data_IF_603634521753
#
_entry.id   IF_603634521753
#
_cell.length_a   1.000
_cell.length_b   1.000
_cell.length_c   1.000
_cell.angle_alpha   90.00
_cell.angle_beta   90.00
_cell.angle_gamma   90.00
#
_symmetry.space_group_name_H-M   'P 1'
#
loop_
_entity.id
_entity.type
_entity.pdbx_description
1 polymer ?
#
# COMPACT_ATOMS: atom_id res chain seq x y z
N UNK A 1 16.83 -37.32 -3.85
CA UNK A 1 15.28 -36.54 -4.29
C UNK A 1 14.70 -36.28 -2.86
N UNK A 2 14.86 -35.07 -2.15
CA UNK A 2 14.33 -34.89 -1.13
C UNK A 2 12.99 -34.07 -1.25
N UNK A 3 11.93 -34.47 -0.77
CA UNK A 3 10.33 -33.95 -0.97
C UNK A 3 10.94 -32.76 -0.34
N UNK A 4 10.18 -31.79 -0.86
CA UNK A 4 10.09 -30.60 -0.48
C UNK A 4 8.99 -30.53 0.10
N UNK A 5 8.72 -30.27 1.66
CA UNK A 5 7.80 -30.14 2.72
C UNK A 5 6.91 -29.08 2.15
N UNK A 6 5.74 -29.35 1.92
CA UNK A 6 4.85 -28.41 1.76
C UNK A 6 4.73 -27.63 2.92
N UNK A 7 5.48 -26.60 3.37
CA UNK A 7 4.66 -26.19 4.98
C UNK A 7 3.27 -25.58 4.63
N UNK A 8 2.35 -25.80 5.22
CA UNK A 8 1.16 -25.31 5.24
C UNK A 8 1.71 -23.94 6.45
N UNK A 9 1.29 -23.21 5.90
CA UNK A 9 1.36 -21.68 6.38
C UNK A 9 0.08 -21.80 7.29
N UNK A 10 0.19 -21.94 8.35
CA UNK A 10 -0.63 -21.51 9.95
C UNK A 10 -1.79 -20.53 9.31
N UNK A 11 -2.64 -20.17 8.46
CA UNK A 11 -3.41 -18.65 8.89
C UNK A 11 -4.25 -18.45 9.88
N UNK A 12 -4.02 -19.39 11.11
CA UNK A 12 -4.56 -18.88 12.21
C UNK A 12 -3.92 -17.11 13.24
N UNK A 13 -2.58 -17.32 12.54
CA UNK A 13 -1.40 -16.89 13.20
C UNK A 13 -0.88 -15.64 12.33
N UNK A 14 -1.93 -14.35 12.13
CA UNK A 14 -1.46 -12.96 12.55
C UNK A 14 -2.78 -12.23 13.82
N UNK A 15 -2.40 -12.45 14.95
CA UNK A 15 -3.18 -12.04 15.84
C UNK A 15 -3.37 -10.60 15.96
N UNK A 16 -2.36 -9.68 14.74
CA UNK A 16 -2.98 -8.73 14.45
C UNK A 16 -3.88 -7.80 13.48
N UNK A 17 -4.61 -7.42 13.85
CA UNK A 17 -6.09 -7.46 12.77
C UNK A 17 -5.92 -6.45 12.20
N UNK A 18 -4.80 -5.50 11.73
CA UNK A 18 -4.72 -4.27 10.40
C UNK A 18 -4.40 -5.33 9.48
N UNK A 19 -3.49 -6.45 9.55
CA UNK A 19 -3.03 -7.42 8.33
C UNK A 19 -4.38 -7.85 7.76
N UNK A 20 -5.52 -7.90 8.38
CA UNK A 20 -6.33 -8.75 7.88
C UNK A 20 -7.51 -7.75 7.35
N UNK A 21 -7.82 -7.33 5.98
CA UNK A 21 -8.30 -6.57 5.11
C UNK A 21 -9.61 -7.17 4.79
N UNK A 22 -11.07 -6.72 4.86
CA UNK A 22 -12.11 -6.56 4.33
C UNK A 22 -12.44 -6.54 3.06
N UNK A 23 -12.74 -7.44 2.40
CA UNK A 23 -13.23 -7.44 1.03
C UNK A 23 -14.50 -7.30 0.64
N UNK A 24 -14.98 -7.70 1.46
CA UNK A 24 -16.67 -8.32 1.10
C UNK A 24 -17.45 -7.26 0.52
N UNK A 25 -17.40 -5.85 0.65
CA UNK A 25 -17.86 -4.60 -0.30
C UNK A 25 -17.77 -4.66 -1.57
N UNK A 26 -16.82 -5.26 -1.98
CA UNK A 26 -15.98 -5.12 -3.44
C UNK A 26 -16.61 -5.79 -4.62
N UNK A 27 -17.57 -5.65 -5.35
CA UNK A 27 -18.03 -5.95 -6.49
C UNK A 27 -17.16 -6.87 -7.29
N UNK A 28 -16.16 -6.57 -7.70
CA UNK A 28 -14.70 -7.16 -8.84
C UNK A 28 -13.91 -7.71 -7.85
N UNK A 29 -14.46 -8.87 -6.39
CA UNK A 29 -12.95 -9.11 -6.31
C UNK A 29 -12.06 -9.59 -7.04
N UNK A 30 -11.90 -10.30 -7.80
CA UNK A 30 -10.37 -11.14 -8.84
C UNK A 30 -10.11 -9.80 -8.93
N UNK A 31 -10.43 -8.45 -9.88
CA UNK A 31 -9.83 -7.27 -10.42
C UNK A 31 -9.12 -6.33 -9.01
N UNK A 32 -9.91 -6.28 -7.94
CA UNK A 32 -9.30 -5.92 -6.75
C UNK A 32 -7.78 -6.70 -5.82
N UNK A 33 -8.06 -7.85 -6.17
CA UNK A 33 -6.71 -8.88 -5.96
C UNK A 33 -6.15 -8.65 -6.58
N UNK A 34 -6.13 -8.68 -8.09
CA UNK A 34 -4.87 -8.21 -9.31
C UNK A 34 -4.49 -7.02 -9.08
N UNK A 35 -5.33 -5.89 -8.65
CA UNK A 35 -4.95 -4.65 -8.28
C UNK A 35 -3.95 -4.59 -6.90
N UNK A 36 -4.63 -5.17 -6.32
CA UNK A 36 -3.68 -5.01 -4.80
C UNK A 36 -2.34 -5.88 -4.95
N UNK A 37 -1.99 -7.04 -5.76
CA UNK A 37 -0.77 -7.57 -6.28
C UNK A 37 0.10 -6.80 -6.70
N UNK A 38 -0.41 -5.73 -7.44
CA UNK A 38 0.73 -4.88 -8.37
C UNK A 38 1.25 -3.94 -7.34
N UNK A 39 1.10 -3.76 -5.51
CA UNK A 39 1.84 -3.23 -4.88
C UNK A 39 2.49 -4.18 -3.72
N UNK A 40 2.03 -5.66 -3.79
CA UNK A 40 2.68 -6.13 -2.91
C UNK A 40 4.50 -6.14 -3.32
N UNK A 41 5.58 -5.79 -1.49
CA UNK A 41 6.38 -5.89 -1.96
C UNK A 41 7.02 -4.48 -2.40
N UNK A 42 5.99 -3.77 -2.77
CA UNK A 42 6.21 -1.92 -3.68
C UNK A 42 5.54 -1.02 -3.17
N UNK A 43 4.93 -1.27 -2.01
CA UNK A 43 4.26 -0.17 -1.27
C UNK A 43 4.42 -0.86 0.82
N UNK A 44 4.67 0.07 1.16
CA UNK A 44 4.96 -0.47 3.26
C UNK A 44 3.30 -0.69 3.55
N UNK A 45 2.97 -1.58 4.19
CA UNK A 45 1.96 -1.46 4.94
C UNK A 45 2.20 -1.61 6.68
N UNK A 46 0.69 -0.10 6.51
CA UNK A 46 1.41 -0.15 8.15
C UNK A 46 0.12 -1.11 9.11
N UNK A 47 0.38 -1.29 10.92
CA UNK A 47 -0.24 -1.77 11.58
C UNK A 47 -0.14 -0.45 12.49
N UNK A 48 -1.08 -0.30 12.72
CA UNK A 48 -1.32 0.71 13.87
C UNK A 48 -1.10 0.06 15.77
N UNK A 49 -1.51 -1.08 15.59
CA UNK A 49 -1.90 -2.10 16.78
C UNK A 49 -0.42 -2.01 17.07
N UNK A 50 0.75 -3.04 16.74
CA UNK A 50 1.75 -2.26 16.90
C UNK A 50 3.05 -1.49 16.41
N UNK A 51 2.32 -0.60 15.56
CA UNK A 51 3.46 0.38 15.72
C UNK A 51 4.18 -0.37 14.64
N UNK A 52 3.97 -0.58 13.74
CA UNK A 52 5.01 -1.24 12.79
C UNK A 52 4.50 -1.11 11.15
N UNK A 53 5.45 -1.10 10.61
CA UNK A 53 5.82 -1.04 8.85
C UNK A 53 6.37 -2.18 8.34
N UNK A 54 5.47 -2.81 7.62
CA UNK A 54 5.99 -3.79 6.77
C UNK A 54 6.18 -3.71 5.41
N UNK A 55 7.55 -4.12 5.56
CA UNK A 55 8.38 -3.43 3.74
C UNK A 55 8.66 -4.88 3.11
N UNK A 56 8.26 -6.09 3.54
CA UNK A 56 8.28 -7.30 2.70
C UNK A 56 6.97 -8.12 3.30
N UNK A 57 5.96 -8.28 2.36
CA UNK A 57 5.30 -9.58 2.69
C UNK A 57 4.37 -9.75 1.59
N UNK A 58 3.55 -11.00 1.84
CA UNK A 58 2.94 -11.26 0.38
C UNK A 58 1.22 -11.24 0.56
N UNK A 59 0.37 -11.18 -0.27
CA UNK A 59 -0.76 -10.89 -0.26
C UNK A 59 -1.57 -12.34 -0.18
N UNK A 60 -2.28 -12.81 1.05
CA UNK A 60 -3.12 -14.10 0.45
C UNK A 60 -4.28 -13.97 0.56
N UNK A 61 -5.15 -14.63 0.30
CA UNK A 61 -6.56 -14.62 0.09
C UNK A 61 -7.14 -15.78 0.17
N UNK A 62 -7.35 -16.24 0.96
CA UNK A 62 -7.98 -17.24 1.38
C UNK A 62 -9.75 -17.65 1.36
N UNK A 63 -10.03 -18.65 1.07
CA UNK A 63 -11.07 -18.95 0.47
C UNK A 63 -12.17 -19.72 1.41
N UNK A 64 -11.55 -19.54 2.51
CA UNK A 64 -11.90 -20.51 3.88
C UNK A 64 -12.39 -19.44 5.08
N UNK A 65 -11.76 -17.83 4.68
CA UNK A 65 -11.76 -16.85 6.07
C UNK A 65 -12.86 -15.68 5.34
N UNK A 66 -13.11 -16.04 3.90
CA UNK A 66 -14.80 -15.31 3.52
C UNK A 66 -13.90 -14.86 3.01
N UNK A 67 -14.60 -13.40 2.26
CA UNK A 67 -14.20 -12.24 1.28
C UNK A 67 -12.87 -11.53 2.08
N UNK A 68 -11.85 -11.98 2.32
CA UNK A 68 -10.41 -11.09 3.67
C UNK A 68 -9.29 -11.38 2.32
N UNK A 69 -8.38 -10.48 2.21
CA UNK A 69 -7.39 -10.63 2.24
C UNK A 69 -6.19 -10.13 3.57
N UNK A 70 -5.43 -11.32 3.65
CA UNK A 70 -4.32 -11.38 4.23
C UNK A 70 -3.14 -10.67 4.22
N UNK A 71 -2.41 -9.86 5.14
CA UNK A 71 -0.82 -9.24 4.19
C UNK A 71 0.19 -10.27 5.80
N UNK A 72 0.72 -10.97 4.85
CA UNK A 72 1.35 -11.99 5.40
C UNK A 72 2.98 -11.43 5.39
N UNK A 73 3.47 -11.07 6.56
CA UNK A 73 4.97 -10.34 6.10
C UNK A 73 5.83 -11.85 6.68
N UNK A 74 7.05 -11.52 5.60
CA UNK A 74 8.17 -12.66 5.81
C UNK A 74 8.74 -12.37 7.38
N UNK A 75 8.14 -13.91 7.90
CA UNK A 75 9.24 -14.11 9.08
C UNK A 75 10.34 -14.50 9.37
N UNK A 76 10.70 -14.77 8.41
CA UNK A 76 12.41 -14.90 8.34
C UNK A 76 13.32 -13.66 7.84
N UNK A 77 12.65 -12.44 7.42
CA UNK A 77 13.30 -11.26 6.97
C UNK A 77 12.62 -10.40 8.22
N UNK A 78 13.66 -10.60 9.56
CA UNK A 78 13.02 -9.51 10.71
C UNK A 78 14.06 -7.80 10.00
N UNK A 79 14.52 -7.74 9.86
CA UNK A 79 14.87 -6.67 8.84
C UNK A 79 14.35 -5.83 7.93
N UNK A 80 13.13 -6.30 7.57
CA UNK A 80 11.89 -5.98 6.67
C UNK A 80 10.82 -4.84 7.34
N UNK A 81 10.75 -5.46 8.56
CA UNK A 81 10.27 -4.83 9.61
C UNK A 81 10.57 -3.43 10.12
N UNK A 82 10.00 -2.40 9.95
CA UNK A 82 10.16 -0.88 10.93
C UNK A 82 9.29 -0.74 12.08
N UNK A 83 10.01 -0.26 13.35
CA UNK A 83 9.58 -0.27 13.95
C UNK A 83 9.19 1.15 15.02
N UNK A 84 8.50 1.29 15.67
CA UNK A 84 8.26 2.58 16.28
C UNK A 84 7.53 3.62 15.32
N UNK A 85 6.62 2.89 14.76
CA UNK A 85 6.05 4.06 14.03
C UNK A 85 4.81 4.30 14.86
N UNK A 86 4.63 5.69 15.09
CA UNK A 86 3.52 6.05 15.68
C UNK A 86 2.42 6.53 14.55
N UNK A 87 1.24 6.69 15.01
CA UNK A 87 0.32 6.65 14.47
C UNK A 87 -0.15 8.44 13.90
N UNK A 88 0.42 9.46 15.27
CA UNK A 88 0.22 10.73 14.99
C UNK A 88 1.46 11.26 13.70
N UNK A 89 2.06 10.35 13.19
CA UNK A 89 3.03 10.33 12.00
C UNK A 89 2.61 9.71 11.06
N UNK A 90 1.72 9.25 11.21
CA UNK A 90 0.92 8.60 9.63
C UNK A 90 -0.12 9.74 9.18
N UNK A 91 -0.66 10.47 8.07
CA UNK A 91 -1.30 11.16 7.64
C UNK A 91 -2.05 10.93 6.29
N UNK A 92 -3.36 10.95 6.13
CA UNK A 92 -4.09 10.83 4.82
C UNK A 92 -3.59 11.80 4.29
N UNK A 93 -3.32 11.25 2.38
CA UNK A 93 -2.87 12.49 1.50
C UNK A 93 -4.21 12.55 0.51
N UNK A 94 -5.33 12.22 1.03
CA UNK A 94 -6.66 12.18 -0.09
C UNK A 94 -6.20 12.09 -1.74
N UNK A 95 -5.03 11.13 -1.94
CA UNK A 95 -4.26 10.96 -3.15
C UNK A 95 -5.06 9.08 -3.27
N UNK A 96 -5.93 8.75 -4.49
CA UNK A 96 -6.48 7.97 -4.81
C UNK A 96 -5.45 7.28 -6.17
N UNK A 97 -5.12 5.47 -5.99
CA UNK A 97 -4.83 4.98 -7.11
C UNK A 97 -5.57 4.16 -7.47
N UNK A 98 -5.90 4.29 -8.61
CA UNK A 98 -6.88 3.05 -9.38
C UNK A 98 -6.44 2.40 -11.10
N UNK A 99 -7.05 1.24 -11.19
CA UNK A 99 -6.89 0.91 -12.74
C UNK A 99 -7.14 1.54 -13.72
N UNK A 100 -6.35 2.28 -14.71
CA UNK A 100 -6.92 3.16 -15.89
C UNK A 100 -7.87 2.57 -16.97
N UNK A 101 -7.57 1.23 -17.11
CA UNK A 101 -8.46 0.35 -17.81
C UNK A 101 -10.26 0.39 -18.26
N UNK A 102 -10.27 0.23 -16.81
CA UNK A 102 -11.90 1.02 -16.43
C UNK A 102 -12.41 2.59 -16.78
N UNK A 103 -11.86 3.14 -17.24
CA UNK A 103 -11.53 4.76 -17.43
C UNK A 103 -11.16 4.50 -19.06
N UNK A 104 -10.52 3.33 -20.06
CA UNK A 104 -10.51 3.58 -20.95
C UNK A 104 -8.95 4.52 -21.33
N UNK A 105 -8.00 4.30 -20.38
CA UNK A 105 -6.90 5.20 -20.38
C UNK A 105 -5.68 3.39 -20.17
N UNK A 106 -4.60 3.40 -20.33
CA UNK A 106 -3.46 2.64 -20.42
C UNK A 106 -2.79 2.43 -18.80
N UNK A 107 -2.61 1.30 -17.92
CA UNK A 107 -2.11 1.65 -16.18
C UNK A 107 -2.66 1.90 -15.36
N UNK A 108 -2.00 2.53 -14.51
CA UNK A 108 -2.59 3.34 -13.20
C UNK A 108 -2.81 4.53 -13.37
N UNK A 109 -3.63 5.17 -12.45
CA UNK A 109 -4.12 6.54 -12.60
C UNK A 109 -3.69 6.81 -11.15
N UNK A 110 -3.90 8.41 -10.92
CA UNK A 110 -3.91 8.72 -9.69
C UNK A 110 -4.93 9.79 -9.90
N UNK A 111 -5.79 9.93 -8.24
CA UNK A 111 -6.90 10.84 -8.54
C UNK A 111 -6.73 11.69 -7.44
N UNK A 112 -7.21 13.11 -7.01
CA UNK A 112 -7.42 13.73 -6.24
C UNK A 112 -8.94 13.56 -5.78
N UNK A 113 -9.00 13.06 -4.32
CA UNK A 113 -10.25 12.32 -4.31
C UNK A 113 -11.28 11.75 -4.81
N UNK A 114 -12.29 10.76 -3.96
CA UNK A 114 -12.99 9.90 -5.13
C UNK A 114 -14.56 10.34 -4.49
N UNK A 115 -15.49 11.82 -5.20
CA UNK A 115 -16.65 11.66 -4.54
C UNK A 115 -17.51 11.01 -5.15
N UNK A 116 -18.37 10.70 -4.59
CA UNK A 116 -19.28 9.82 -4.56
C UNK A 116 -20.44 10.69 -5.33
N UNK A 117 -21.00 11.78 -6.09
CA UNK A 117 -21.66 13.18 -6.65
C UNK A 117 -21.48 12.82 -7.82
N UNK A 118 -20.75 11.12 -8.61
CA UNK A 118 -21.25 11.40 -10.43
C UNK A 118 -19.91 11.96 -11.06
N UNK A 119 -19.11 12.82 -10.86
CA UNK A 119 -18.32 13.30 -11.72
C UNK A 119 -17.37 12.69 -12.25
N UNK A 120 -17.23 12.32 -13.15
CA UNK A 120 -15.64 11.59 -13.51
C UNK A 120 -14.45 12.50 -13.13
N UNK A 121 -13.60 10.93 -11.89
CA UNK A 121 -12.22 11.81 -11.01
C UNK A 121 -11.66 12.67 -11.89
N UNK A 122 -10.43 13.47 -11.94
CA UNK A 122 -10.37 14.18 -12.53
C UNK A 122 -8.76 13.14 -11.78
N UNK A 123 -8.33 12.41 -12.94
CA UNK A 123 -7.13 11.79 -13.05
C UNK A 123 -5.66 12.17 -13.46
N UNK A 124 -4.68 11.90 -13.55
CA UNK A 124 -3.50 11.55 -14.55
C UNK A 124 -2.80 10.32 -14.18
N UNK A 125 -2.07 10.04 -15.33
CA UNK A 125 -1.41 8.43 -15.60
C UNK A 125 -0.30 8.96 -13.75
N UNK A 126 -0.36 7.14 -13.09
CA UNK A 126 0.46 7.06 -12.33
C UNK A 126 1.57 7.78 -12.05
N UNK A 127 3.37 7.36 -13.02
CA UNK A 127 4.26 7.79 -13.01
C UNK A 127 4.45 9.37 -13.03
N UNK A 128 3.55 10.05 -14.20
CA UNK A 128 3.63 11.03 -14.37
C UNK A 128 3.23 12.46 -12.89
N UNK A 129 2.26 11.46 -12.23
CA UNK A 129 1.54 11.95 -11.31
C UNK A 129 2.82 11.69 -9.59
N UNK A 130 3.57 10.26 -9.70
CA UNK A 130 4.40 9.82 -8.66
C UNK A 130 5.67 11.61 -9.12
N UNK A 131 6.51 11.23 -10.57
CA UNK A 131 6.79 12.22 -10.28
C UNK A 131 6.79 14.11 -9.95
N UNK A 132 5.47 14.68 -10.45
CA UNK A 132 5.38 15.76 -9.67
C UNK A 132 5.18 15.98 -8.29
N UNK A 133 4.39 15.05 -7.68
CA UNK A 133 4.89 14.79 -6.15
C UNK A 133 6.02 14.27 -5.37
N UNK A 134 6.36 14.04 -5.85
CA UNK A 134 8.31 13.67 -5.41
C UNK A 134 9.21 15.31 -6.01
N UNK A 135 8.51 16.03 -6.85
CA UNK A 135 9.28 16.91 -7.48
C UNK A 135 9.23 17.86 -6.40
N UNK A 136 7.62 18.21 -6.15
CA UNK A 136 6.98 19.09 -5.10
C UNK A 136 7.41 18.98 -3.75
N UNK A 137 8.08 17.68 -3.46
CA UNK A 137 7.94 17.64 -1.76
C UNK A 137 9.65 18.28 -1.82
N UNK A 138 10.29 17.56 -2.86
CA UNK A 138 11.46 18.32 -3.06
C UNK A 138 11.64 19.84 -2.39
N UNK A 139 10.96 20.42 -3.36
CA UNK A 139 11.27 21.27 -3.35
C UNK A 139 10.62 22.44 -2.21
N UNK A 140 9.85 21.77 -1.42
CA UNK A 140 8.94 21.81 -0.02
C UNK A 140 10.14 21.77 0.86
N UNK A 141 11.56 21.02 0.85
CA UNK A 141 12.35 20.36 1.50
C UNK A 141 11.51 19.59 2.42
N UNK A 142 10.99 18.34 1.34
CA UNK A 142 10.15 17.28 2.12
C UNK A 142 10.32 15.86 1.51
N UNK A 143 9.81 15.29 2.04
CA UNK A 143 10.02 13.56 1.08
C UNK A 143 8.16 13.02 0.96
N UNK A 144 7.87 12.29 -0.08
CA UNK A 144 6.81 11.76 0.08
C UNK A 144 7.30 9.95 0.09
N UNK A 145 6.64 9.63 1.38
CA UNK A 145 7.07 8.44 2.19
C UNK A 145 4.93 7.68 2.11
N UNK A 146 5.30 7.20 0.71
CA UNK A 146 3.41 6.69 0.95
C UNK A 146 3.85 5.20 1.65
N UNK A 147 2.38 5.08 2.08
CA UNK A 147 2.25 3.64 2.68
C UNK A 147 0.74 3.08 2.48
N UNK A 148 0.45 2.15 3.11
CA UNK A 148 -0.97 1.68 3.05
C UNK A 148 -1.48 1.00 4.47
N UNK A 149 -2.61 1.33 4.16
CA UNK A 149 -3.06 0.04 5.56
C UNK A 149 -4.48 0.19 5.31
N UNK A 150 -5.19 -1.22 6.99
CA UNK A 150 -6.30 -1.38 6.74
C UNK A 150 -7.01 -0.39 6.43
N UNK A 151 -8.05 -0.72 5.51
CA UNK A 151 -9.20 0.25 5.18
C UNK A 151 -9.07 0.83 3.92
N UNK A 152 -7.34 1.28 3.47
CA UNK A 152 -7.43 1.37 2.35
C UNK A 152 -7.51 1.36 1.37
N UNK A 153 -8.04 -0.15 0.74
CA UNK A 153 -8.44 -0.55 -0.59
C UNK A 153 -9.74 -0.22 -0.33
N UNK A 154 -10.78 0.33 -1.65
CA UNK A 154 -12.10 0.59 -1.43
C UNK A 154 -12.67 0.26 -2.79
N UNK A 155 -13.89 0.46 -3.12
CA UNK A 155 -14.34 0.46 -3.99
C UNK A 155 -15.52 1.56 -4.38
N UNK A 156 -15.77 2.36 -5.59
CA UNK A 156 -15.91 3.66 -6.47
C UNK A 156 -17.25 2.76 -7.20
N UNK A 157 -18.44 3.15 -7.23
CA UNK A 157 -18.99 2.75 -8.17
C UNK A 157 -19.85 1.59 -8.37
N UNK A 158 -19.42 0.65 -7.27
CA UNK A 158 -19.50 -0.93 -7.50
C UNK A 158 -18.71 -1.54 -8.37
N UNK A 159 -17.45 -0.84 -9.22
CA UNK A 159 -17.20 -1.53 -10.47
C UNK A 159 -15.64 -0.83 -9.74
N UNK A 160 -14.94 0.01 -9.65
CA UNK A 160 -13.40 0.38 -9.19
C UNK A 160 -12.78 0.28 -7.98
N UNK A 161 -12.29 -0.83 -8.15
CA UNK A 161 -11.10 -0.80 -6.83
C UNK A 161 -10.28 0.59 -7.15
N UNK A 162 -10.06 0.95 -5.62
CA UNK A 162 -9.15 1.78 -5.68
C UNK A 162 -8.36 2.07 -4.33
N UNK A 163 -6.88 2.55 -3.39
CA UNK A 163 -6.40 2.36 -3.01
C UNK A 163 -6.34 3.67 -2.39
N UNK A 164 -6.56 3.90 -1.18
CA UNK A 164 -6.55 5.56 -0.63
C UNK A 164 -4.94 5.75 -0.07
N UNK A 165 -3.88 6.36 -0.44
CA UNK A 165 -2.65 6.46 0.09
C UNK A 165 -2.47 7.46 1.34
N UNK A 166 -1.70 6.79 2.25
CA UNK A 166 -1.28 7.58 3.47
C UNK A 166 0.10 7.68 3.39
N UNK A 167 1.13 9.01 3.81
CA UNK A 167 2.10 8.96 4.27
C UNK A 167 2.80 9.40 5.53
N UNK A 168 3.82 8.26 5.70
CA UNK A 168 4.65 8.80 6.97
C UNK A 168 5.35 10.18 7.12
N UNK A 169 5.32 10.66 8.46
CA UNK A 169 5.81 11.93 8.44
C UNK A 169 7.12 11.45 9.45
N UNK A 170 8.25 11.14 9.22
CA UNK A 170 8.93 10.67 9.78
C UNK A 170 9.50 11.79 10.93
N UNK A 171 9.44 13.03 10.54
CA UNK A 171 9.69 14.08 11.86
C UNK A 171 8.77 13.80 12.75
N UNK A 172 7.95 13.40 12.70
CA UNK A 172 6.65 12.86 14.11
C UNK A 172 7.70 12.09 14.74
N UNK A 173 8.45 11.05 14.74
CA UNK A 173 8.80 9.94 14.93
C UNK A 173 9.91 10.37 15.93
N UNK A 174 9.67 11.09 16.98
CA UNK A 174 10.62 12.28 17.92
C UNK A 174 11.38 11.41 18.47
N UNK A 175 10.75 10.17 19.28
CA UNK A 175 11.21 9.21 20.23
C UNK A 175 12.15 8.09 19.27
N UNK A 176 12.48 8.10 17.75
CA UNK A 176 13.60 7.26 17.66
C UNK A 176 14.75 7.95 17.49
N UNK A 177 15.70 7.53 17.32
CA UNK A 177 16.96 8.16 16.88
C UNK A 177 17.20 8.62 15.47
N UNK A 178 18.15 10.07 15.43
CA UNK A 178 17.99 10.21 14.05
C UNK A 178 18.62 9.02 12.52
N UNK A 179 19.21 8.23 13.44
CA UNK A 179 19.87 7.19 12.63
C UNK A 179 18.46 6.39 12.00
N UNK A 180 17.33 5.89 12.96
CA UNK A 180 16.71 4.96 12.96
C UNK A 180 15.53 5.91 11.83
N UNK A 181 15.44 6.77 12.34
CA UNK A 181 14.43 7.81 10.87
C UNK A 181 15.31 7.93 9.88
N UNK A 182 16.09 8.12 9.65
CA UNK A 182 17.41 8.19 8.46
C UNK A 182 16.80 6.89 7.76
N UNK A 183 17.40 5.94 8.16
CA UNK A 183 16.89 4.09 8.02
C UNK A 183 15.02 3.75 7.09
N UNK A 184 14.61 4.16 8.02
CA UNK A 184 13.14 4.71 7.69
C UNK A 184 12.85 5.07 6.54
N UNK A 185 13.21 6.31 6.71
CA UNK A 185 13.10 7.36 5.33
C UNK A 185 13.87 6.96 3.88
N UNK A 186 15.16 6.23 3.76
CA UNK A 186 15.86 5.67 2.94
C UNK A 186 15.06 4.70 2.20
N UNK A 187 14.43 3.28 3.45
CA UNK A 187 13.69 2.35 2.74
C UNK A 187 13.05 2.86 1.93
N UNK A 188 11.49 3.38 2.75
CA UNK A 188 10.42 3.64 2.36
C UNK A 188 10.69 4.87 0.59
N UNK A 189 12.04 5.58 0.72
CA UNK A 189 12.57 6.16 -0.55
C UNK A 189 12.75 5.57 -1.48
N UNK A 190 13.36 4.30 -1.42
CA UNK A 190 13.96 3.21 -2.44
C UNK A 190 12.89 2.45 -2.85
N UNK A 191 11.56 2.21 -2.05
CA UNK A 191 10.33 1.52 -2.66
C UNK A 191 9.82 2.43 -3.64
N UNK A 192 9.48 3.85 -3.46
CA UNK A 192 9.01 4.88 -4.22
C UNK A 192 9.64 5.11 -5.26
N UNK A 193 10.95 4.84 -5.25
CA UNK A 193 11.64 5.28 -7.07
C UNK A 193 11.63 3.54 -7.15
N UNK A 194 11.54 2.97 -7.03
CA UNK A 194 11.29 1.61 -7.70
C UNK A 194 10.09 1.51 -8.35
N UNK A 195 8.71 1.54 -7.39
CA UNK A 195 7.68 1.97 -7.69
C UNK A 195 7.14 2.86 -9.15
N UNK A 196 8.23 4.13 -8.92
CA UNK A 196 8.08 5.09 -9.85
C UNK A 196 8.72 4.26 -11.49
N UNK A 197 10.13 3.92 -11.49
CA UNK A 197 10.39 2.99 -12.28
C UNK A 197 9.43 2.67 -13.19
N UNK A 198 8.59 1.35 -12.43
CA UNK A 198 7.85 0.17 -12.79
C UNK A 198 6.50 0.71 -13.02
N UNK A 199 5.89 2.06 -12.82
CA UNK A 199 4.47 2.07 -12.81
C UNK A 199 4.13 1.98 -14.17
N UNK A 200 4.46 2.22 -15.17
CA UNK A 200 3.80 2.12 -16.18
C UNK A 200 3.77 0.38 -16.86
N UNK A 201 4.69 -0.08 -16.23
CA UNK A 201 4.50 -2.10 -16.45
C UNK A 201 3.28 -2.24 -15.71
N UNK A 202 3.11 -1.41 -14.42
CA UNK A 202 1.51 -2.00 -13.62
C UNK A 202 0.16 -2.13 -14.36
N UNK A 203 -0.15 -3.24 -15.07
CA UNK A 203 -1.94 -3.09 -15.31
C UNK A 203 -2.29 -4.15 -14.65
N UNK A 204 -3.49 -4.28 -14.27
CA UNK A 204 -4.61 -4.84 -13.78
C UNK A 204 -5.05 -5.40 -15.04
#
# INVERSE_FOLDING_TARGET
MKRMEHQEIDLHQPQNQDLIWDMGSLARRELAERFMRLFENRLCVYSESVRQLYTNYTLHFPSDLGRKMVVLPNTYAFHDTLHGIDAEAIRKTGLCVLPGALLGKPGLLLANHLDEGGQTPKTMPFRAALAQIISKQKQAGGLFLPILQKGDLREFDQQMPYIHLHRLQVNKLTHLSAFDRDDIQQTITRKLLMLYREADSLVC
#
